data_IF_681432618507
#
_entry.id   IF_681432618507
#
_cell.length_a   1.000
_cell.length_b   1.000
_cell.length_c   1.000
_cell.angle_alpha   90.00
_cell.angle_beta   90.00
_cell.angle_gamma   90.00
#
_symmetry.space_group_name_H-M   'P 1'
#
loop_
_entity.id
_entity.type
_entity.pdbx_description
1 polymer ?
#
# COMPACT_ATOMS: atom_id res chain seq x y z
N UNK A 1 -6.96 -30.78 6.98
CA UNK A 1 -5.75 -30.03 7.82
C UNK A 1 -4.13 -30.73 7.06
N UNK A 2 -3.76 -31.64 7.18
CA UNK A 2 -2.99 -32.11 6.35
C UNK A 2 -2.49 -31.41 4.95
N UNK A 3 -3.06 -31.65 3.97
CA UNK A 3 -2.91 -31.38 2.54
C UNK A 3 -3.07 -30.06 2.79
N UNK A 4 -3.64 -28.95 3.36
CA UNK A 4 -3.39 -27.71 3.14
C UNK A 4 -2.32 -27.05 3.89
N UNK A 5 -2.62 -27.33 4.97
CA UNK A 5 -0.79 -27.22 5.67
C UNK A 5 0.40 -27.63 4.65
N UNK A 6 0.46 -28.70 3.78
CA UNK A 6 1.32 -29.24 3.40
C UNK A 6 1.39 -28.00 1.76
N UNK A 7 0.38 -27.59 1.50
CA UNK A 7 0.27 -27.27 0.25
C UNK A 7 0.63 -25.49 0.34
N UNK A 8 0.39 -24.82 1.47
CA UNK A 8 0.56 -23.71 2.27
C UNK A 8 2.29 -23.63 2.17
N UNK A 9 2.78 -24.76 3.02
CA UNK A 9 4.32 -24.75 2.60
C UNK A 9 5.15 -24.64 1.56
N UNK A 10 4.55 -25.38 0.35
CA UNK A 10 5.30 -25.65 -1.06
C UNK A 10 4.53 -24.09 -1.32
N UNK A 11 3.60 -23.49 -1.55
CA UNK A 11 3.47 -22.09 -2.05
C UNK A 11 4.29 -20.95 -1.28
N UNK A 12 4.79 -21.47 -0.16
CA UNK A 12 5.65 -20.03 0.49
C UNK A 12 7.45 -20.79 -0.04
N UNK A 13 7.40 -21.66 -0.21
CA UNK A 13 9.11 -22.41 -0.88
C UNK A 13 8.34 -21.85 -2.20
N UNK A 14 7.83 -21.87 -3.09
CA UNK A 14 7.66 -21.61 -3.74
C UNK A 14 7.79 -19.85 -4.45
N UNK A 15 7.02 -19.35 -3.69
CA UNK A 15 6.99 -18.04 -3.70
C UNK A 15 8.30 -17.29 -3.10
N UNK A 16 8.93 -18.09 -2.17
CA UNK A 16 10.57 -17.46 -1.95
C UNK A 16 11.55 -17.92 -2.92
N UNK A 17 11.28 -18.84 -3.93
CA UNK A 17 11.95 -19.14 -4.52
C UNK A 17 11.92 -18.32 -6.01
N UNK A 18 10.82 -17.88 -6.61
CA UNK A 18 10.12 -16.55 -7.41
C UNK A 18 11.02 -15.20 -6.97
N UNK A 19 10.51 -14.98 -5.72
CA UNK A 19 11.41 -13.79 -5.24
C UNK A 19 13.31 -13.96 -5.72
N UNK A 20 13.77 -15.33 -5.19
CA UNK A 20 15.15 -15.31 -5.17
C UNK A 20 15.76 -14.73 -6.65
N UNK A 21 14.75 -15.73 -7.66
CA UNK A 21 15.02 -15.35 -9.06
C UNK A 21 14.74 -14.04 -9.68
N UNK A 22 13.76 -13.25 -9.10
CA UNK A 22 12.97 -12.21 -9.42
C UNK A 22 14.85 -11.20 -8.93
N UNK A 23 15.17 -11.40 -7.93
CA UNK A 23 16.09 -10.17 -6.85
C UNK A 23 17.91 -10.73 -7.89
N UNK A 24 17.85 -12.03 -8.11
CA UNK A 24 19.06 -12.15 -9.05
C UNK A 24 19.02 -11.77 -9.81
N UNK A 25 17.98 -11.58 -11.08
CA UNK A 25 17.94 -10.93 -12.27
C UNK A 25 17.53 -9.46 -12.53
N UNK A 26 17.28 -8.77 -11.29
CA UNK A 26 16.63 -7.42 -11.02
C UNK A 26 18.04 -6.34 -12.15
N UNK A 27 18.93 -6.51 -12.21
CA UNK A 27 19.86 -5.74 -12.97
C UNK A 27 19.93 -6.01 -14.16
N UNK A 28 19.49 -7.30 -14.46
CA UNK A 28 19.69 -7.32 -16.25
C UNK A 28 18.25 -6.96 -16.67
N UNK A 29 17.18 -7.50 -16.10
CA UNK A 29 15.96 -6.77 -16.13
C UNK A 29 15.80 -5.48 -16.23
N UNK A 30 16.29 -4.49 -15.32
CA UNK A 30 16.70 -3.06 -15.63
C UNK A 30 17.34 -2.82 -17.03
N UNK A 31 18.65 -3.76 -16.91
CA UNK A 31 19.03 -3.31 -18.44
C UNK A 31 18.42 -3.93 -19.08
N UNK A 32 17.58 -4.54 -19.70
CA UNK A 32 16.39 -4.70 -20.56
C UNK A 32 15.88 -3.80 -20.93
N UNK A 33 15.09 -2.92 -19.95
CA UNK A 33 14.09 -1.52 -20.34
C UNK A 33 14.87 -0.78 -20.22
N UNK A 34 15.82 -0.54 -20.05
CA UNK A 34 16.64 0.95 -20.21
C UNK A 34 17.43 0.68 -22.16
N UNK A 35 17.86 -0.54 -22.53
CA UNK A 35 17.49 -0.76 -23.68
C UNK A 35 16.61 -0.58 -24.59
N UNK A 36 15.17 -0.72 -24.11
CA UNK A 36 14.20 -0.16 -24.59
C UNK A 36 13.63 -2.38 -25.50
N UNK A 37 14.37 -3.16 -24.80
CA UNK A 37 14.38 -4.10 -25.17
C UNK A 37 12.97 -4.92 -23.92
N UNK A 38 11.86 -5.56 -25.24
CA UNK A 38 10.82 -6.60 -24.01
C UNK A 38 11.67 -7.39 -23.03
N UNK A 39 10.69 -7.44 -21.62
CA UNK A 39 10.84 -8.29 -20.68
C UNK A 39 10.18 -9.71 -21.38
N UNK A 40 11.20 -10.89 -20.89
CA UNK A 40 10.64 -11.82 -21.72
C UNK A 40 9.84 -12.62 -20.44
N UNK A 41 8.89 -13.13 -21.23
CA UNK A 41 7.64 -13.64 -20.84
C UNK A 41 7.59 -14.44 -19.61
N UNK A 42 8.46 -15.43 -19.43
CA UNK A 42 8.84 -16.21 -18.18
C UNK A 42 9.36 -15.20 -17.16
N UNK A 43 10.49 -14.08 -17.11
CA UNK A 43 10.93 -13.40 -16.43
C UNK A 43 9.62 -12.11 -15.78
N UNK A 44 8.34 -11.71 -16.66
CA UNK A 44 7.37 -11.14 -16.41
C UNK A 44 6.79 -11.46 -15.32
N UNK A 45 6.49 -12.90 -15.66
CA UNK A 45 5.58 -13.83 -14.80
C UNK A 45 6.38 -14.26 -13.25
N UNK A 46 7.44 -14.27 -13.36
CA UNK A 46 8.55 -14.64 -11.94
C UNK A 46 8.18 -12.85 -11.26
N UNK A 47 8.40 -12.12 -11.92
CA UNK A 47 8.32 -11.14 -11.30
C UNK A 47 6.63 -10.35 -10.90
N UNK A 48 5.69 -10.62 -11.68
CA UNK A 48 4.81 -11.07 -11.06
C UNK A 48 3.75 -11.56 -9.49
N UNK A 49 4.64 -12.97 -9.70
CA UNK A 49 4.47 -13.46 -8.22
C UNK A 49 5.13 -12.52 -7.26
N UNK A 50 6.88 -12.20 -7.13
CA UNK A 50 7.65 -11.79 -6.58
C UNK A 50 6.85 -10.61 -6.08
N UNK A 51 6.54 -9.44 -6.78
CA UNK A 51 6.67 -7.94 -6.30
C UNK A 51 4.78 -8.15 -6.17
N UNK A 52 4.25 -8.86 -5.94
CA UNK A 52 2.59 -9.87 -5.56
C UNK A 52 2.95 -10.05 -3.78
N UNK A 53 3.63 -10.92 -3.62
CA UNK A 53 4.07 -10.74 -2.37
C UNK A 53 4.53 -10.33 -1.72
N UNK A 54 5.23 -9.50 -1.64
CA UNK A 54 6.14 -8.42 -1.39
C UNK A 54 5.22 -6.89 -1.04
N UNK A 55 4.16 -6.87 -1.94
CA UNK A 55 2.91 -5.80 -1.86
C UNK A 55 2.25 -6.16 -0.56
N UNK A 56 1.64 -7.71 -0.40
CA UNK A 56 1.21 -8.07 0.11
C UNK A 56 1.50 -8.08 1.47
N UNK A 57 3.16 -8.46 1.59
CA UNK A 57 4.12 -8.35 2.77
C UNK A 57 3.91 -6.75 3.24
N UNK A 58 4.28 -5.96 2.64
CA UNK A 58 4.13 -4.59 3.29
C UNK A 58 2.59 -4.20 3.96
N UNK A 59 1.85 -4.65 3.22
CA UNK A 59 0.32 -4.08 3.76
C UNK A 59 -0.01 -5.17 4.75
N UNK A 60 0.19 -6.51 5.22
CA UNK A 60 -0.26 -7.57 5.76
C UNK A 60 0.89 -7.24 7.12
N UNK A 61 2.10 -7.16 6.97
CA UNK A 61 3.25 -7.41 8.24
C UNK A 61 2.82 -6.34 8.97
N UNK A 62 2.76 -5.00 8.85
CA UNK A 62 2.62 -3.85 10.29
C UNK A 62 3.76 -3.31 10.37
N UNK A 63 4.95 -4.19 10.27
CA UNK A 63 6.29 -3.39 11.09
C UNK A 63 6.83 -2.37 10.23
N UNK A 64 6.61 -2.54 8.73
CA UNK A 64 7.23 -0.93 7.78
C UNK A 64 6.42 -0.08 7.72
N UNK A 65 6.17 1.31 7.85
CA UNK A 65 5.98 2.33 7.27
C UNK A 65 6.79 2.92 6.36
N UNK A 66 7.87 2.23 5.57
CA UNK A 66 8.68 2.55 4.86
C UNK A 66 7.93 2.90 3.42
N UNK A 67 8.04 4.39 3.23
CA UNK A 67 7.05 4.51 1.82
C UNK A 67 8.17 4.26 0.56
N UNK A 68 9.24 4.81 0.69
CA UNK A 68 10.35 4.23 -0.14
C UNK A 68 9.75 2.70 -1.08
N UNK A 69 9.92 1.78 0.16
CA UNK A 69 9.36 0.05 -0.41
C UNK A 69 8.73 0.48 -1.40
N UNK A 70 7.00 0.71 -0.38
CA UNK A 70 5.97 1.08 -1.72
C UNK A 70 5.84 1.58 -2.63
N UNK A 71 6.84 3.07 -3.02
CA UNK A 71 6.88 3.55 -4.11
C UNK A 71 8.03 2.77 -5.16
N UNK A 72 8.67 2.09 -4.61
CA UNK A 72 9.80 1.28 -5.29
C UNK A 72 8.78 -0.33 -6.08
N UNK A 73 7.94 -0.62 -5.41
CA UNK A 73 7.00 -1.49 -5.91
C UNK A 73 6.20 -0.91 -7.14
N UNK A 74 5.86 -0.10 -6.72
CA UNK A 74 4.95 0.40 -7.85
C UNK A 74 5.32 0.82 -8.92
N UNK A 75 6.52 1.43 -8.84
CA UNK A 75 7.55 1.51 -9.68
C UNK A 75 8.54 0.36 -10.65
N UNK A 76 8.39 -0.58 -9.97
CA UNK A 76 8.84 -1.65 -10.81
C UNK A 76 7.41 -2.61 -11.41
N UNK A 77 6.33 -2.50 -10.91
CA UNK A 77 5.04 -3.00 -11.23
C UNK A 77 4.77 -2.17 -13.10
N UNK A 78 5.03 -1.33 -12.69
CA UNK A 78 4.70 0.19 -13.58
C UNK A 78 5.85 -0.23 -14.75
N UNK A 79 7.12 -0.39 -14.28
CA UNK A 79 8.19 -0.41 -15.33
C UNK A 79 8.16 -1.69 -16.72
N UNK A 80 8.11 -2.50 -15.41
CA UNK A 80 8.20 -4.09 -16.37
C UNK A 80 6.45 -4.06 -17.06
N UNK A 81 5.40 -3.45 -16.75
CA UNK A 81 3.92 -3.87 -17.39
C UNK A 81 3.65 -5.14 -16.51
N UNK A 82 3.73 -5.23 -15.20
CA UNK A 82 3.81 -6.95 -14.73
C UNK A 82 2.31 -6.40 -14.05
N UNK A 83 1.65 -7.46 -14.38
CA UNK A 83 0.09 -7.39 -12.99
C UNK A 83 0.08 -7.89 -11.56
N UNK A 84 -0.51 -8.06 -11.11
CA UNK A 84 -0.82 -8.85 -9.86
C UNK A 84 -1.23 -9.86 -10.14
N UNK A 85 -0.44 -10.97 -9.31
CA UNK A 85 -1.91 -12.35 -9.62
C UNK A 85 -2.71 -12.53 -8.81
N UNK A 86 -2.95 -11.72 -7.48
CA UNK A 86 -3.97 -11.66 -6.89
C UNK A 86 -4.36 -9.90 -6.67
N UNK A 87 -4.95 -9.46 -7.28
CA UNK A 87 -5.37 -7.88 -7.41
C UNK A 87 -6.42 -8.08 -6.19
N UNK A 88 -7.45 -9.01 -6.01
CA UNK A 88 -8.54 -8.84 -4.65
C UNK A 88 -7.89 -8.97 -3.66
N UNK A 89 -6.77 -9.88 -3.36
CA UNK A 89 -5.64 -10.48 -2.29
C UNK A 89 -5.07 -8.61 -1.46
N UNK A 90 -4.85 -8.21 -2.61
CA UNK A 90 -3.79 -7.12 -2.50
C UNK A 90 -4.82 -5.90 -1.87
N UNK A 91 -5.94 -5.87 -2.74
CA UNK A 91 -6.92 -4.80 -2.38
C UNK A 91 -7.51 -4.86 -0.74
N UNK A 92 -7.81 -6.03 -0.54
CA UNK A 92 -8.01 -6.43 0.97
C UNK A 92 -6.82 -6.10 1.93
N UNK A 93 -6.20 -6.56 1.61
CA UNK A 93 -4.86 -6.29 2.20
C UNK A 93 -4.48 -4.47 2.52
N UNK A 94 -4.86 -3.48 1.55
CA UNK A 94 -4.97 -2.39 1.72
C UNK A 94 -5.73 -1.73 2.55
N UNK A 95 -7.06 -2.28 2.55
CA UNK A 95 -8.35 -2.02 3.11
C UNK A 95 -7.69 -1.93 4.36
N UNK A 96 -7.67 -3.26 4.96
CA UNK A 96 -7.42 -3.18 6.67
C UNK A 96 -6.15 -2.70 7.20
N UNK A 97 -4.91 -2.17 6.43
CA UNK A 97 -3.95 -1.40 6.41
C UNK A 97 -4.20 -0.14 6.92
N UNK A 98 -5.04 0.46 6.13
CA UNK A 98 -5.37 1.71 6.00
C UNK A 98 -6.40 1.41 7.10
N UNK A 99 -7.13 0.98 7.47
CA UNK A 99 -8.55 1.29 8.69
C UNK A 99 -7.90 0.39 10.14
N UNK A 100 -6.69 0.01 9.96
CA UNK A 100 -5.96 -0.23 11.24
C UNK A 100 -4.80 1.23 11.68
N UNK A 101 -4.67 2.39 10.53
CA UNK A 101 -3.63 2.54 10.51
C UNK A 101 -4.45 4.13 11.06
N UNK A 102 -5.88 4.21 10.50
CA UNK A 102 -6.82 5.77 11.31
C UNK A 102 -7.14 5.19 12.46
N UNK A 103 -7.21 4.24 12.61
CA UNK A 103 -8.01 3.91 14.28
C UNK A 103 -6.58 4.24 15.19
N UNK A 104 -5.47 4.29 14.79
CA UNK A 104 -4.40 5.31 15.71
C UNK A 104 -4.06 6.33 15.51
N UNK A 105 -5.19 7.82 14.82
CA UNK A 105 -4.95 8.64 14.70
C UNK A 105 -5.03 9.16 16.06
N UNK A 106 -4.36 9.88 16.66
CA UNK A 106 -4.42 10.85 18.22
C UNK A 106 -5.13 12.15 17.27
N UNK A 107 -5.44 12.98 18.61
CA UNK A 107 -6.08 14.59 18.13
C UNK A 107 -5.45 15.58 17.83
N UNK A 108 -3.74 14.99 18.06
CA UNK A 108 -2.58 16.06 18.20
C UNK A 108 -1.62 15.43 16.95
N UNK A 109 -0.66 16.99 17.53
CA UNK A 109 0.29 16.47 16.20
C UNK A 109 1.28 15.48 16.11
N UNK A 110 1.15 14.85 17.34
CA UNK A 110 2.16 13.63 17.15
C UNK A 110 1.51 12.25 15.79
N UNK A 111 0.15 12.52 15.61
CA UNK A 111 -0.19 12.08 14.21
C UNK A 111 0.15 12.56 13.34
N UNK A 112 0.82 13.46 13.09
CA UNK A 112 1.04 14.08 11.76
C UNK A 112 1.80 13.15 10.92
N UNK A 113 3.09 12.31 11.39
CA UNK A 113 3.34 11.61 10.25
C UNK A 113 2.76 10.50 9.50
N UNK A 114 1.88 10.00 10.83
CA UNK A 114 1.11 8.60 10.41
C UNK A 114 0.10 8.88 9.27
N UNK A 115 -0.37 10.21 9.66
CA UNK A 115 -1.44 11.17 8.41
C UNK A 115 -0.95 11.10 7.42
N UNK A 116 0.38 11.84 7.00
CA UNK A 116 1.07 11.88 5.60
C UNK A 116 1.30 10.87 5.27
N UNK A 117 1.69 9.47 6.02
CA UNK A 117 2.16 8.11 5.23
C UNK A 117 0.80 7.87 4.83
N UNK A 118 -0.35 7.77 5.21
CA UNK A 118 -1.43 7.48 4.89
C UNK A 118 -2.01 7.97 3.68
N UNK A 119 -1.51 9.25 3.49
CA UNK A 119 -1.90 10.23 2.02
C UNK A 119 -1.51 9.76 0.98
N UNK A 120 -0.20 9.53 1.33
CA UNK A 120 0.87 9.16 0.44
C UNK A 120 0.86 7.76 0.36
N UNK A 121 0.20 6.90 0.82
CA UNK A 121 -0.26 5.22 0.50
C UNK A 121 -1.39 5.17 -0.38
N UNK A 122 -2.29 5.91 0.00
CA UNK A 122 -3.64 6.37 -0.89
C UNK A 122 -3.08 6.76 -2.02
N UNK A 123 -2.46 8.05 -2.46
CA UNK A 123 -2.19 8.17 -3.78
C UNK A 123 -1.22 7.32 -4.46
N UNK A 124 -0.01 6.61 -3.73
CA UNK A 124 0.69 5.42 -4.59
C UNK A 124 -0.46 4.35 -4.88
N UNK A 125 -1.42 3.76 -4.36
CA UNK A 125 -2.07 2.77 -4.50
C UNK A 125 -3.63 3.38 -5.79
N UNK A 126 -4.14 4.62 -5.50
CA UNK A 126 -4.49 5.48 -6.41
C UNK A 126 -4.05 5.38 -8.19
N UNK A 127 -2.49 5.54 -8.24
CA UNK A 127 -1.44 5.75 -9.42
C UNK A 127 -1.73 4.06 -9.45
N UNK A 128 -1.42 3.52 -8.95
CA UNK A 128 -1.19 1.90 -9.40
C UNK A 128 -3.00 1.39 -9.88
N UNK A 129 -3.64 1.93 -9.80
CA UNK A 129 -5.19 1.91 -10.44
C UNK A 129 -5.72 0.39 -9.18
N UNK A 130 -5.68 0.56 -8.15
CA UNK A 130 -5.62 -0.13 -7.40
C UNK A 130 -7.00 0.69 -6.17
N UNK A 131 -8.03 -0.20 -6.08
CA UNK A 131 -9.16 0.24 -5.90
C UNK A 131 -9.88 -0.50 -4.66
N UNK A 132 -8.53 0.00 -3.49
CA UNK A 132 -9.09 -0.77 -2.09
C UNK A 132 -10.85 -0.04 -2.04
N UNK A 133 -12.15 -1.03 -1.02
CA UNK A 133 -12.91 -0.51 -0.62
C UNK A 133 -12.21 -0.24 1.17
N UNK A 134 -12.29 1.61 1.26
CA UNK A 134 -11.80 2.34 2.54
C UNK A 134 -13.24 2.50 3.02
N UNK A 135 -14.51 2.27 2.84
CA UNK A 135 -15.78 2.69 3.72
C UNK A 135 -15.84 2.58 4.91
N UNK A 136 -15.12 1.47 5.70
CA UNK A 136 -14.68 1.61 7.51
C UNK A 136 -13.73 2.65 7.96
N UNK A 137 -12.62 2.95 7.38
CA UNK A 137 -11.49 4.10 7.45
C UNK A 137 -12.41 5.28 6.89
N UNK A 138 -13.64 5.40 5.91
CA UNK A 138 -13.78 7.26 5.48
C UNK A 138 -15.18 7.25 7.05
N UNK A 139 -15.79 6.20 7.43
CA UNK A 139 -16.73 6.00 8.67
C UNK A 139 -15.59 6.51 10.42
N UNK A 140 -14.24 5.83 10.40
CA UNK A 140 -13.84 6.10 11.56
C UNK A 140 -12.96 7.74 11.50
N UNK A 141 -12.74 8.03 10.04
CA UNK A 141 -11.94 9.42 10.21
C UNK A 141 -13.17 10.73 9.73
N UNK A 142 -14.56 10.32 9.45
CA UNK A 142 -15.31 11.02 9.85
C UNK A 142 -16.08 11.58 11.24
N UNK A 143 -15.68 10.28 11.98
CA UNK A 143 -15.70 10.76 13.46
C UNK A 143 -14.42 11.82 14.34
N UNK A 144 -13.80 11.51 13.51
CA UNK A 144 -12.83 12.55 13.91
C UNK A 144 -13.14 14.02 13.79
N UNK A 145 -13.41 14.12 12.26
CA UNK A 145 -13.67 15.17 11.61
C UNK A 145 -15.33 15.93 12.44
N UNK A 146 -15.97 15.01 12.94
CA UNK A 146 -17.16 15.57 13.61
C UNK A 146 -16.43 16.23 14.86
N UNK A 147 -15.68 15.73 15.79
CA UNK A 147 -15.23 16.44 17.07
C UNK A 147 -14.50 18.08 16.43
N UNK A 148 -13.88 18.16 15.27
CA UNK A 148 -13.16 19.27 14.71
C UNK A 148 -14.23 20.22 14.64
N UNK A 149 -15.48 19.97 14.20
CA UNK A 149 -16.76 21.00 13.77
C UNK A 149 -17.46 21.74 14.82
N UNK A 150 -16.95 20.56 16.12
CA UNK A 150 -18.01 20.46 17.25
C UNK A 150 -16.96 21.45 18.32
N UNK A 151 -15.84 22.06 17.83
CA UNK A 151 -14.64 22.76 18.53
C UNK A 151 -14.11 21.46 19.95
N UNK A 152 -14.39 20.45 19.69
CA UNK A 152 -13.93 19.13 20.49
C UNK A 152 -12.03 19.09 20.69
N UNK A 153 -11.62 19.67 19.72
CA UNK A 153 -10.03 19.60 19.38
C UNK A 153 -10.01 20.63 18.49
N UNK A 154 -8.54 21.12 18.03
CA UNK A 154 -8.36 22.22 17.52
C UNK A 154 -6.59 22.01 16.19
N UNK A 155 -6.56 21.84 15.78
CA UNK A 155 -5.05 22.03 14.96
C UNK A 155 -4.38 23.23 15.42
N UNK A 156 -3.40 22.69 16.21
CA UNK A 156 -2.23 23.63 16.62
C UNK A 156 -1.07 23.97 16.11
N UNK A 157 -1.02 23.67 14.80
CA UNK A 157 0.26 24.16 13.56
C UNK A 157 -0.73 23.39 12.26
N UNK A 158 -0.41 24.96 11.49
CA UNK A 158 -0.79 24.20 10.21
C UNK A 158 0.22 23.23 9.15
N UNK A 159 0.77 22.74 9.83
CA UNK A 159 1.69 21.54 9.41
C UNK A 159 0.72 20.31 9.59
N UNK A 160 0.39 20.09 10.54
CA UNK A 160 -1.13 18.76 11.46
C UNK A 160 -2.32 19.23 10.54
N UNK A 161 -2.51 20.74 10.13
CA UNK A 161 -4.16 21.09 9.56
C UNK A 161 -3.92 20.25 7.86
N UNK A 162 -2.74 21.00 7.40
CA UNK A 162 -2.24 20.46 6.00
C UNK A 162 -2.44 19.13 5.49
N UNK A 163 -1.91 18.10 6.57
CA UNK A 163 -1.52 16.61 6.39
C UNK A 163 -3.17 16.30 6.68
N UNK A 164 -3.53 16.70 7.80
CA UNK A 164 -5.04 16.06 7.70
C UNK A 164 -6.30 16.28 6.61
N UNK A 165 -5.86 17.94 6.12
CA UNK A 165 -7.00 17.90 4.93
C UNK A 165 -6.38 16.89 3.47
N UNK A 166 -5.10 17.33 3.62
CA UNK A 166 -5.09 16.23 2.38
C UNK A 166 -6.11 15.08 2.45
N UNK A 167 -5.26 14.32 3.63
CA UNK A 167 -6.00 12.95 4.00
C UNK A 167 -7.54 12.71 3.77
N UNK A 168 -8.21 14.02 4.55
CA UNK A 168 -9.44 13.95 4.41
C UNK A 168 -10.18 14.29 2.36
N UNK A 169 -9.71 15.09 1.76
CA UNK A 169 -9.57 15.25 0.40
C UNK A 169 -9.17 13.74 0.09
N UNK A 170 -8.54 12.85 0.06
CA UNK A 170 -8.04 11.27 -0.53
C UNK A 170 -9.45 10.71 -0.10
N UNK A 171 -9.60 10.59 0.94
CA UNK A 171 -10.70 9.65 1.56
C UNK A 171 -12.34 10.22 1.19
N UNK A 172 -11.72 11.42 0.63
CA UNK A 172 -13.19 12.30 0.30
C UNK A 172 -14.36 12.42 1.27
N UNK A 173 -13.89 12.34 2.65
CA UNK A 173 -14.28 13.17 3.78
C UNK A 173 -14.81 14.39 3.88
N UNK A 174 -15.31 14.78 3.79
CA UNK A 174 -15.67 16.66 3.86
C UNK A 174 -15.45 17.05 5.40
N UNK A 175 -14.59 18.22 5.54
CA UNK A 175 -14.39 18.84 6.57
C UNK A 175 -15.11 19.89 7.15
N UNK A 176 -15.59 20.40 6.20
CA UNK A 176 -16.80 21.64 6.59
C UNK A 176 -18.06 20.93 5.77
N UNK A 177 -19.46 21.58 6.10
CA UNK A 177 -20.79 21.20 5.79
C UNK A 177 -20.97 22.17 4.80
#
# INVERSE_FOLDING_TARGET
KIIRDITEANLASAESSFRSVFNENYQLMNGLEEAGLPLPYSWRNIASYALNSELLGYFRNGDTREIRTLRRIAGDLKRWGVKLTDEDAVRHAISERIYREILLIDLDESSAPRVEWLSDVLEIVQKMNLKPDVWKSQNVFYLITKGLRKGQWVFINDEWKAAFERLAELLKVRLIV
#
